data_IF_685097939030
#
_entry.id   IF_685097939030
#
_cell.length_a   1.000
_cell.length_b   1.000
_cell.length_c   1.000
_cell.angle_alpha   90.00
_cell.angle_beta   90.00
_cell.angle_gamma   90.00
#
_symmetry.space_group_name_H-M   'P 1'
#
loop_
_entity.id
_entity.type
_entity.pdbx_description
1 polymer ?
#
# COMPACT_ATOMS: atom_id res chain seq x y z
N UNK A 1 7.24 -14.04 17.56
CA UNK A 1 5.91 -15.14 17.08
C UNK A 1 6.59 -15.41 15.19
N UNK A 2 6.60 -16.90 15.41
CA UNK A 2 7.53 -16.75 13.77
C UNK A 2 5.91 -16.88 13.13
N UNK A 3 5.96 -15.58 11.38
CA UNK A 3 5.22 -15.47 11.08
C UNK A 3 5.42 -16.40 9.69
N UNK A 4 4.64 -17.72 9.68
CA UNK A 4 4.33 -18.13 8.69
C UNK A 4 3.41 -17.55 7.38
N UNK A 5 4.83 -17.09 6.47
CA UNK A 5 3.97 -17.10 5.65
C UNK A 5 3.59 -18.04 4.45
N UNK A 6 2.68 -17.58 3.90
CA UNK A 6 1.80 -18.61 2.80
C UNK A 6 2.73 -19.20 2.01
N UNK A 7 2.05 -21.08 2.43
CA UNK A 7 2.94 -22.24 1.68
C UNK A 7 1.86 -22.36 0.43
N UNK A 8 2.26 -22.64 -0.79
CA UNK A 8 1.14 -22.50 -2.01
C UNK A 8 0.09 -24.25 -1.18
N UNK A 9 0.44 -24.80 -0.51
CA UNK A 9 -0.55 -24.73 0.17
C UNK A 9 -1.59 -24.59 0.54
N UNK A 10 -1.19 -23.17 1.40
CA UNK A 10 -2.45 -22.31 2.07
C UNK A 10 -3.25 -21.76 1.07
N UNK A 11 -2.47 -21.58 0.14
CA UNK A 11 -3.06 -20.68 -1.00
C UNK A 11 -4.06 -21.88 -1.76
N UNK A 12 -4.09 -23.15 -2.01
CA UNK A 12 -4.57 -24.01 -2.27
C UNK A 12 -5.95 -24.29 -1.47
N UNK A 13 -5.52 -24.40 -0.17
CA UNK A 13 -6.38 -24.14 0.78
C UNK A 13 -7.68 -23.60 0.37
N UNK A 14 -6.87 -22.10 0.64
CA UNK A 14 -7.64 -20.87 0.36
C UNK A 14 -8.47 -20.49 -0.77
N UNK A 15 -8.16 -20.96 -1.44
CA UNK A 15 -8.77 -20.83 -2.76
C UNK A 15 -9.71 -22.37 -3.14
N UNK A 16 -9.43 -23.55 -2.59
CA UNK A 16 -10.44 -24.45 -3.05
C UNK A 16 -11.67 -24.03 -1.60
N UNK A 17 -11.58 -23.34 -0.50
CA UNK A 17 -12.34 -22.82 0.29
C UNK A 17 -13.94 -21.93 -0.76
N UNK A 18 -12.88 -20.90 -0.48
CA UNK A 18 -13.51 -19.87 -1.24
C UNK A 18 -14.46 -19.76 -2.51
N UNK A 19 -13.96 -20.98 -3.60
CA UNK A 19 -14.39 -20.87 -4.98
C UNK A 19 -14.64 -22.27 -5.31
N UNK A 20 -14.85 -22.87 -4.44
CA UNK A 20 -14.94 -24.96 -4.26
C UNK A 20 -14.41 -25.53 -5.22
N UNK A 21 -13.42 -24.95 -6.12
CA UNK A 21 -12.67 -25.78 -7.16
C UNK A 21 -11.25 -26.39 -6.32
N UNK A 22 -10.72 -27.70 -6.95
CA UNK A 22 -9.77 -28.47 -6.39
C UNK A 22 -8.93 -27.74 -7.30
N UNK A 23 -7.71 -26.85 -6.83
CA UNK A 23 -6.17 -26.78 -7.45
C UNK A 23 -5.53 -27.43 -6.54
N UNK A 24 -5.01 -28.14 -7.55
CA UNK A 24 -3.97 -28.82 -7.28
C UNK A 24 -2.35 -27.95 -6.73
N UNK A 25 -1.56 -28.03 -5.88
CA UNK A 25 -0.71 -26.95 -5.23
C UNK A 25 -0.05 -26.71 -6.25
N UNK A 26 0.79 -27.88 -7.20
CA UNK A 26 1.49 -27.70 -8.35
C UNK A 26 1.12 -26.93 -9.37
N UNK A 27 -0.01 -26.31 -9.74
CA UNK A 27 -0.01 -25.64 -10.44
C UNK A 27 -0.57 -23.94 -9.98
N UNK A 28 -0.74 -23.61 -8.91
CA UNK A 28 -0.79 -22.53 -8.25
C UNK A 28 0.93 -21.58 -8.58
N UNK A 29 1.88 -22.89 -8.47
CA UNK A 29 2.65 -21.38 -8.72
C UNK A 29 2.93 -20.80 -10.31
N UNK A 30 3.21 -21.59 -11.41
CA UNK A 30 2.58 -21.54 -12.35
C UNK A 30 1.70 -20.58 -13.19
N UNK A 31 0.10 -21.15 -12.63
CA UNK A 31 -0.79 -19.67 -12.48
C UNK A 31 -0.51 -18.49 -12.12
N UNK A 32 -0.27 -18.53 -10.65
CA UNK A 32 0.45 -17.42 -10.45
C UNK A 32 1.50 -16.54 -10.97
N UNK A 33 2.23 -17.27 -11.80
CA UNK A 33 3.43 -16.39 -12.28
C UNK A 33 3.05 -16.18 -14.19
N UNK A 34 1.77 -16.61 -14.43
CA UNK A 34 1.34 -16.34 -15.66
C UNK A 34 0.00 -15.37 -15.42
N UNK A 35 -0.12 -14.55 -14.59
CA UNK A 35 -1.17 -14.43 -14.16
C UNK A 35 -1.33 -12.41 -14.39
N UNK A 36 -0.95 -12.20 -15.29
CA UNK A 36 -1.01 -10.81 -15.91
C UNK A 36 -2.68 -9.60 -15.21
N UNK A 37 -2.17 -8.85 -15.14
CA UNK A 37 -3.75 -7.72 -15.05
C UNK A 37 -4.43 -8.19 -13.37
N UNK A 38 -3.75 -8.80 -12.79
CA UNK A 38 -4.56 -9.12 -11.23
C UNK A 38 -4.79 -8.01 -10.41
N UNK A 39 -3.70 -7.18 -11.27
CA UNK A 39 -3.97 -5.54 -9.85
C UNK A 39 -5.75 -5.52 -9.77
N UNK A 40 -5.80 -5.25 -11.39
CA UNK A 40 -6.89 -4.89 -11.70
C UNK A 40 -8.22 -5.00 -11.67
N UNK A 41 -8.17 -6.67 -11.68
CA UNK A 41 -9.32 -7.08 -11.17
C UNK A 41 -9.59 -6.90 -9.58
N UNK A 42 -8.37 -7.14 -8.27
CA UNK A 42 -8.14 -7.03 -7.34
C UNK A 42 -8.99 -5.61 -6.99
N UNK A 43 -8.74 -4.47 -8.00
CA UNK A 43 -9.04 -3.21 -7.36
C UNK A 43 -10.39 -2.81 -7.76
N UNK A 44 -10.72 -3.62 -9.01
CA UNK A 44 -12.31 -3.50 -9.11
C UNK A 44 -12.79 -4.56 -8.07
N UNK A 45 -12.59 -5.34 -7.52
CA UNK A 45 -13.28 -6.26 -6.73
C UNK A 45 -13.45 -5.54 -5.41
N UNK A 46 -12.01 -5.27 -4.68
CA UNK A 46 -12.01 -4.22 -3.54
C UNK A 46 -13.19 -2.83 -3.80
N UNK A 47 -12.72 -2.02 -4.80
CA UNK A 47 -13.83 -1.06 -5.31
C UNK A 47 -15.49 -1.15 -5.10
N UNK A 48 -15.51 -2.28 -5.79
CA UNK A 48 -16.73 -3.10 -5.65
C UNK A 48 -17.87 -2.78 -4.59
N UNK A 49 -16.85 -3.73 -3.68
CA UNK A 49 -16.87 -4.34 -2.07
C UNK A 49 -17.26 -3.34 -1.00
N UNK A 50 -16.56 -1.53 -1.57
CA UNK A 50 -16.15 -0.83 -0.02
C UNK A 50 -16.53 0.16 -0.75
N UNK A 51 -16.18 1.11 -2.10
CA UNK A 51 -16.62 2.32 -2.63
C UNK A 51 -17.87 2.58 -1.92
N UNK A 52 -19.29 1.80 -1.89
CA UNK A 52 -20.08 2.12 -1.60
C UNK A 52 -20.63 2.47 -0.28
N UNK A 53 -20.04 2.07 0.56
CA UNK A 53 -19.89 2.12 2.15
C UNK A 53 -19.25 3.68 2.44
N UNK A 54 -18.48 4.20 1.76
CA UNK A 54 -18.05 5.57 1.84
C UNK A 54 -18.74 6.91 1.20
N UNK A 55 -19.14 6.52 0.22
CA UNK A 55 -20.21 7.68 -0.60
C UNK A 55 -20.41 7.95 0.30
N UNK A 56 -20.50 9.60 -0.04
CA UNK A 56 -21.49 10.74 0.49
C UNK A 56 -20.84 10.98 1.65
N UNK A 57 -19.83 10.22 2.60
CA UNK A 57 -19.21 9.88 4.32
C UNK A 57 -17.83 9.75 4.09
N UNK A 58 -17.01 10.38 2.95
CA UNK A 58 -15.99 10.47 3.04
C UNK A 58 -15.43 11.49 3.97
N UNK A 59 -14.62 11.05 4.84
CA UNK A 59 -13.45 12.15 5.62
C UNK A 59 -12.21 11.93 4.93
N UNK A 60 -11.62 11.33 4.18
CA UNK A 60 -10.33 11.26 3.66
C UNK A 60 -9.59 9.89 3.01
N UNK A 61 -8.46 10.04 2.94
CA UNK A 61 -7.91 9.05 1.93
C UNK A 61 -6.67 8.96 2.36
N UNK A 62 -6.51 7.31 2.96
CA UNK A 62 -4.92 7.13 3.65
C UNK A 62 -4.00 6.80 2.71
N UNK A 63 -2.95 6.87 2.67
CA UNK A 63 -2.11 6.20 1.52
C UNK A 63 -0.70 5.89 2.72
N UNK A 64 -0.05 4.06 2.23
CA UNK A 64 0.95 4.27 2.85
C UNK A 64 1.41 3.00 2.44
N UNK A 65 2.78 2.63 2.56
CA UNK A 65 3.22 1.20 2.02
C UNK A 65 3.75 0.33 2.48
N UNK A 66 4.32 -0.91 2.31
CA UNK A 66 4.38 -1.94 3.12
C UNK A 66 5.02 -2.92 2.19
N UNK A 67 6.25 -3.26 2.65
CA UNK A 67 7.33 -4.01 2.16
C UNK A 67 6.88 -5.64 2.90
N UNK A 68 7.06 -6.14 1.60
CA UNK A 68 7.51 -8.32 1.58
C UNK A 68 8.36 -8.27 1.08
N UNK A 69 9.84 -9.24 1.90
CA UNK A 69 10.53 -9.78 1.40
C UNK A 69 10.22 -11.22 0.74
N UNK A 70 10.69 -11.68 -0.17
CA UNK A 70 10.55 -12.97 -0.85
C UNK A 70 12.35 -13.02 -0.85
N UNK A 71 12.50 -14.54 -1.19
CA UNK A 71 13.87 -15.42 -1.30
C UNK A 71 14.48 -16.07 -0.19
N UNK A 72 14.06 -17.21 0.47
CA UNK A 72 14.61 -17.75 1.53
C UNK A 72 15.22 -17.48 3.03
N UNK A 73 14.62 -17.35 4.15
CA UNK A 73 15.01 -16.69 5.40
C UNK A 73 16.29 -16.76 5.85
N UNK A 74 16.46 -17.86 5.46
CA UNK A 74 18.12 -18.79 5.81
C UNK A 74 18.93 -17.87 5.04
N UNK A 75 19.07 -16.90 3.91
CA UNK A 75 20.29 -16.37 3.36
C UNK A 75 20.17 -15.08 4.40
N UNK A 76 19.18 -14.52 4.98
CA UNK A 76 19.26 -13.38 5.09
C UNK A 76 19.61 -13.59 6.65
N UNK A 77 19.67 -14.35 7.39
CA UNK A 77 20.43 -14.92 9.01
C UNK A 77 22.08 -14.98 8.61
N UNK A 78 22.50 -15.22 7.63
CA UNK A 78 23.93 -15.32 7.39
C UNK A 78 24.53 -13.56 7.05
N UNK A 79 23.66 -12.85 6.72
CA UNK A 79 24.17 -11.87 6.17
C UNK A 79 23.54 -10.51 7.02
N UNK A 80 24.64 -9.30 7.31
CA UNK A 80 24.32 -8.60 8.15
C UNK A 80 24.34 -7.05 7.61
N UNK A 81 23.27 -6.27 8.14
CA UNK A 81 23.41 -4.83 7.69
C UNK A 81 23.31 -4.62 6.25
N UNK A 82 24.53 -4.18 5.72
CA UNK A 82 24.53 -3.29 4.45
C UNK A 82 24.19 -3.92 3.50
N UNK A 83 24.64 -5.68 3.55
CA UNK A 83 24.82 -6.74 2.31
C UNK A 83 23.08 -6.72 2.58
N UNK A 84 22.05 -6.72 3.55
CA UNK A 84 20.51 -6.66 3.26
C UNK A 84 19.88 -5.94 2.35
N UNK A 85 20.73 -4.52 2.37
CA UNK A 85 19.79 -3.50 1.76
C UNK A 85 20.28 -3.55 0.25
N UNK A 86 21.62 -4.15 -0.33
CA UNK A 86 21.60 -4.14 -1.88
C UNK A 86 21.06 -5.29 -2.85
N UNK A 87 20.73 -6.24 -1.87
CA UNK A 87 20.13 -7.56 -2.32
C UNK A 87 18.57 -7.42 -1.91
N UNK A 88 18.19 -7.07 -2.06
CA UNK A 88 16.42 -6.66 -1.59
C UNK A 88 15.38 -7.27 -2.75
N UNK A 89 15.18 -8.26 -3.19
CA UNK A 89 14.41 -9.26 -3.32
C UNK A 89 13.18 -9.06 -2.56
N UNK A 90 12.38 -7.57 -2.44
CA UNK A 90 11.59 -6.84 -1.51
C UNK A 90 10.62 -6.59 -2.98
N UNK A 91 9.02 -7.11 -2.51
CA UNK A 91 8.16 -6.29 -3.30
C UNK A 91 7.53 -4.88 -2.41
N UNK A 92 6.88 -3.79 -3.19
CA UNK A 92 6.41 -2.77 -2.17
C UNK A 92 5.17 -2.82 -2.62
N UNK A 93 4.24 -2.54 -1.79
CA UNK A 93 2.77 -2.41 -1.43
C UNK A 93 2.96 -1.37 -1.30
N UNK A 94 1.37 -0.25 -2.14
CA UNK A 94 0.93 0.92 -1.49
C UNK A 94 -0.51 0.25 -1.24
N UNK A 95 -1.23 0.98 -0.11
CA UNK A 95 -2.27 0.74 0.15
C UNK A 95 -3.37 2.21 0.19
N UNK A 96 -4.43 2.40 -0.73
CA UNK A 96 -5.44 3.35 -0.26
C UNK A 96 -6.60 2.76 0.48
N UNK A 97 -6.53 3.49 1.80
CA UNK A 97 -7.73 3.54 2.26
C UNK A 97 -8.65 5.08 2.32
N UNK A 98 -9.59 4.26 2.19
CA UNK A 98 -10.78 5.45 3.11
C UNK A 98 -11.38 5.23 4.14
N UNK A 99 -11.39 6.45 4.55
CA UNK A 99 -12.00 6.44 5.99
C UNK A 99 -13.15 7.06 6.12
N UNK A 100 -14.60 6.83 6.74
CA UNK A 100 -15.72 7.64 6.76
C UNK A 100 -15.76 8.52 8.14
N UNK A 101 -16.89 9.45 7.88
CA UNK A 101 -16.81 10.05 9.41
C UNK A 101 -17.22 9.37 10.75
N UNK A 102 -17.61 8.13 10.70
CA UNK A 102 -17.44 7.68 11.80
C UNK A 102 -16.01 6.83 12.08
N UNK A 103 -15.42 6.53 11.67
CA UNK A 103 -13.71 6.25 11.68
C UNK A 103 -13.65 5.10 10.97
N UNK A 104 -14.42 4.58 10.96
CA UNK A 104 -13.95 3.22 9.91
C UNK A 104 -13.12 2.96 8.42
N UNK A 105 -12.64 2.45 8.34
CA UNK A 105 -11.57 2.50 7.64
C UNK A 105 -11.84 1.61 6.61
N UNK A 106 -11.66 1.57 5.17
CA UNK A 106 -11.82 0.33 4.17
C UNK A 106 -10.65 0.23 2.68
N UNK A 107 -10.28 -0.59 2.95
CA UNK A 107 -9.32 -0.57 1.86
C UNK A 107 -10.25 -0.23 0.16
N UNK A 108 -9.75 0.34 -0.32
CA UNK A 108 -9.70 0.43 -1.66
C UNK A 108 -9.46 0.37 -2.74
N UNK A 109 -7.78 0.41 -3.03
CA UNK A 109 -6.94 -0.41 -3.39
C UNK A 109 -5.97 -0.35 -3.23
N UNK A 110 -4.99 -1.30 -3.99
CA UNK A 110 -3.51 -1.63 -3.83
C UNK A 110 -2.43 -1.66 -5.03
N UNK A 111 -1.41 -0.86 -4.85
CA UNK A 111 -0.69 -0.95 -5.87
C UNK A 111 0.30 -1.68 -5.49
N UNK A 112 1.11 -2.69 -6.24
CA UNK A 112 1.75 -3.49 -5.98
C UNK A 112 3.20 -3.57 -7.29
N UNK A 113 4.76 -2.51 -6.56
CA UNK A 113 5.81 -2.72 -7.30
C UNK A 113 6.76 -3.87 -6.82
N UNK A 114 7.96 -3.08 -7.62
CA UNK A 114 9.27 -3.99 -7.30
C UNK A 114 10.04 -2.80 -6.13
N UNK A 115 10.95 -3.66 -5.54
CA UNK A 115 11.61 -2.47 -4.11
C UNK A 115 12.35 -1.53 -4.21
N UNK A 116 12.56 -1.15 -5.55
CA UNK A 116 13.54 -0.43 -5.76
C UNK A 116 12.69 1.02 -5.95
N UNK A 117 11.60 0.66 -6.37
CA UNK A 117 10.63 1.80 -6.63
C UNK A 117 10.51 2.81 -5.21
N UNK A 118 10.45 3.64 -4.70
CA UNK A 118 10.03 4.95 -3.64
C UNK A 118 8.46 5.03 -3.87
N UNK A 119 7.83 4.56 -2.82
CA UNK A 119 6.42 4.32 -2.22
C UNK A 119 5.87 5.68 -3.11
N UNK A 120 6.11 6.86 -2.83
CA UNK A 120 5.62 7.97 -3.82
C UNK A 120 6.07 7.94 -5.32
N UNK A 121 7.09 6.94 -5.52
CA UNK A 121 6.68 6.86 -6.85
C UNK A 121 5.64 5.52 -7.63
N UNK A 122 5.02 4.88 -7.14
CA UNK A 122 4.48 3.83 -7.10
C UNK A 122 2.84 4.81 -6.94
N UNK A 123 2.88 4.99 -6.11
CA UNK A 123 1.45 6.25 -5.77
C UNK A 123 1.50 7.39 -7.05
N UNK A 124 2.60 7.43 -7.60
CA UNK A 124 2.45 8.74 -8.63
C UNK A 124 2.03 8.14 -9.60
N UNK A 125 3.06 7.15 -10.22
CA UNK A 125 2.72 6.11 -11.73
C UNK A 125 1.24 5.60 -11.71
N UNK A 126 0.39 5.79 -10.56
CA UNK A 126 -0.73 5.34 -10.90
C UNK A 126 -1.61 6.42 -10.16
N UNK A 127 -1.43 8.03 -9.83
CA UNK A 127 -2.40 8.69 -9.26
C UNK A 127 -3.81 8.72 -10.30
N UNK A 128 -3.17 8.76 -12.19
CA UNK A 128 -4.90 8.14 -13.24
C UNK A 128 -5.85 7.17 -12.11
N UNK A 129 -5.16 6.58 -11.69
CA UNK A 129 -6.08 6.02 -10.88
C UNK A 129 -6.96 6.24 -9.72
N UNK A 130 -5.99 7.49 -8.40
CA UNK A 130 -6.38 8.02 -7.85
C UNK A 130 -7.43 9.05 -8.22
N UNK A 131 -7.34 9.55 -9.27
CA UNK A 131 -8.43 10.64 -9.99
C UNK A 131 -9.63 9.98 -10.18
N UNK A 132 -9.69 8.97 -10.49
CA UNK A 132 -10.81 7.82 -11.14
C UNK A 132 -11.56 7.31 -9.71
N UNK A 133 -11.08 7.13 -8.68
CA UNK A 133 -11.60 6.80 -7.07
C UNK A 133 -11.92 8.08 -6.41
N UNK A 134 -11.49 9.48 -6.91
CA UNK A 134 -12.11 10.75 -6.51
C UNK A 134 -13.16 10.78 -7.26
N UNK A 135 -13.57 10.71 -8.30
CA UNK A 135 -14.72 10.47 -9.20
C UNK A 135 -16.04 9.80 -8.34
N UNK A 136 -15.21 8.39 -8.20
CA UNK A 136 -16.55 7.80 -7.23
C UNK A 136 -16.64 8.24 -6.09
N UNK A 137 -15.35 8.74 -5.35
CA UNK A 137 -16.09 9.03 -3.68
C UNK A 137 -14.81 10.61 -3.89
N UNK A 138 -15.89 11.82 -3.72
CA UNK A 138 -15.24 12.96 -3.09
C UNK A 138 -14.86 12.60 -1.48
N UNK A 139 -13.33 12.79 -1.96
CA UNK A 139 -12.41 12.96 -1.17
C UNK A 139 -11.72 14.44 -1.11
N UNK A 140 -11.75 14.73 0.14
CA UNK A 140 -10.81 16.24 -0.22
C UNK A 140 -9.39 16.18 0.59
N UNK A 141 -9.05 15.24 1.29
CA UNK A 141 -7.97 15.09 1.89
C UNK A 141 -7.45 13.90 1.80
N UNK A 142 -5.71 14.03 1.92
CA UNK A 142 -5.35 12.58 1.78
C UNK A 142 -3.89 12.47 2.68
N UNK A 143 -3.76 11.38 3.66
CA UNK A 143 -3.00 11.30 4.79
C UNK A 143 -1.68 10.71 4.48
N UNK A 144 -0.64 10.82 4.49
CA UNK A 144 0.72 9.73 4.27
C UNK A 144 2.10 9.94 5.05
N UNK A 145 2.88 9.48 4.26
CA UNK A 145 4.06 9.40 5.43
C UNK A 145 4.86 10.05 4.97
N UNK A 146 6.11 11.02 5.79
CA UNK A 146 6.88 11.69 5.03
C UNK A 146 7.19 11.95 3.80
N UNK A 147 7.67 10.38 3.87
CA UNK A 147 8.44 10.19 2.17
C UNK A 147 8.07 10.96 1.17
N UNK A 148 6.39 10.69 1.04
CA UNK A 148 5.15 11.76 -0.12
C UNK A 148 5.60 13.18 -0.59
N UNK A 149 6.07 13.80 1.26
CA UNK A 149 6.34 15.50 0.94
C UNK A 149 7.39 15.42 -0.29
N UNK A 150 8.30 15.06 -0.46
CA UNK A 150 9.73 14.78 -1.51
C UNK A 150 9.11 15.29 -2.83
N UNK A 151 8.06 14.53 -2.93
CA UNK A 151 7.95 14.43 -4.85
C UNK A 151 6.49 16.17 -4.80
N UNK A 152 7.81 16.88 -5.10
CA UNK A 152 6.47 18.04 -5.56
C UNK A 152 5.63 17.95 -6.79
N UNK A 153 5.47 17.13 -7.74
CA UNK A 153 5.02 17.22 -8.60
C UNK A 153 3.81 16.65 -8.06
N UNK A 154 3.74 15.19 -7.28
CA UNK A 154 2.82 14.39 -6.54
C UNK A 154 1.91 15.90 -5.61
N UNK A 155 2.80 16.58 -5.14
CA UNK A 155 1.64 17.05 -4.31
C UNK A 155 1.34 18.45 -5.27
N UNK A 156 1.46 19.09 -6.28
CA UNK A 156 0.95 19.53 -7.27
C UNK A 156 -0.22 18.81 -8.04
N UNK A 157 0.41 17.79 -7.77
CA UNK A 157 -1.09 17.28 -8.54
C UNK A 157 -2.28 17.00 -7.70
N UNK A 158 -1.82 16.06 -6.72
CA UNK A 158 -3.26 16.46 -5.65
C UNK A 158 -3.87 17.76 -5.44
N UNK A 159 -3.18 19.01 -5.47
CA UNK A 159 -3.57 20.22 -5.38
C UNK A 159 -4.22 20.40 -6.06
N UNK A 160 -3.94 20.43 -7.55
CA UNK A 160 -4.90 20.28 -8.89
C UNK A 160 -5.93 19.90 -8.93
N UNK A 161 -6.24 18.72 -8.19
CA UNK A 161 -7.96 17.86 -7.59
C UNK A 161 -8.69 18.66 -6.50
N UNK A 162 -7.57 19.75 -5.90
CA UNK A 162 -8.32 20.29 -5.09
C UNK A 162 -8.54 19.25 -3.85
N UNK A 163 -6.90 18.31 -3.68
CA UNK A 163 -6.87 17.52 -2.47
C UNK A 163 -5.91 18.11 -1.56
N UNK A 164 -5.96 18.67 -0.35
CA UNK A 164 -5.07 18.81 0.28
C UNK A 164 -4.40 17.28 0.99
N UNK A 165 -2.87 17.48 0.85
CA UNK A 165 -2.25 16.76 1.52
C UNK A 165 -1.95 17.01 2.57
N UNK A 166 -2.19 15.80 3.87
CA UNK A 166 -1.64 16.25 5.08
C UNK A 166 -0.18 15.05 5.19
N UNK A 167 1.04 15.81 5.32
CA UNK A 167 2.20 14.90 5.28
C UNK A 167 3.00 15.44 6.42
N UNK A 168 3.87 14.87 7.09
CA UNK A 168 4.32 14.95 8.28
C UNK A 168 5.60 16.19 7.38
N UNK A 169 5.88 17.37 7.69
CA UNK A 169 6.89 18.06 7.06
C UNK A 169 8.12 18.91 8.14
N UNK A 170 9.35 18.60 8.45
CA UNK A 170 10.06 19.01 9.34
C UNK A 170 10.93 20.09 8.66
N UNK A 171 11.49 21.18 9.26
CA UNK A 171 12.50 21.41 8.83
C UNK A 171 14.08 20.87 8.78
N UNK A 172 15.07 21.59 7.94
CA UNK A 172 15.93 20.28 8.36
C UNK A 172 17.09 21.29 9.21
N UNK A 173 18.02 20.76 9.42
CA UNK A 173 18.58 21.11 11.17
C UNK A 173 18.74 22.90 11.18
N UNK A 174 19.61 22.86 9.88
CA UNK A 174 20.23 24.29 9.79
C UNK A 174 19.35 25.35 8.73
N UNK A 175 18.15 24.45 7.87
CA UNK A 175 17.71 25.27 7.05
C UNK A 175 16.28 24.84 7.04
N UNK A 176 15.51 25.86 6.93
CA UNK A 176 13.73 25.60 6.79
C UNK A 176 13.49 25.32 5.71
N UNK A 177 12.29 25.01 5.28
CA UNK A 177 11.73 24.53 4.20
C UNK A 177 11.37 25.31 3.01
N UNK A 178 12.38 25.64 1.96
CA UNK A 178 12.17 26.46 0.76
C UNK A 178 10.76 26.37 0.33
N UNK A 179 10.55 25.36 -0.43
CA UNK A 179 9.58 25.20 -1.60
C UNK A 179 7.61 25.12 -0.86
N UNK A 180 7.35 26.20 -2.00
CA UNK A 180 5.95 26.58 -1.39
C UNK A 180 5.29 25.88 -1.03
N UNK A 181 4.91 24.60 -1.89
CA UNK A 181 4.18 23.23 -1.69
C UNK A 181 4.14 22.22 -0.39
N UNK A 182 5.92 22.35 -0.14
CA UNK A 182 6.09 21.81 1.27
C UNK A 182 5.85 22.71 2.09
N UNK A 183 5.46 24.13 1.96
CA UNK A 183 5.12 24.85 3.17
C UNK A 183 3.76 25.05 3.60
N UNK A 184 2.89 25.01 2.47
CA UNK A 184 1.58 24.95 2.34
C UNK A 184 1.04 23.46 2.88
N UNK A 185 1.87 21.96 2.92
CA UNK A 185 1.08 21.04 3.52
C UNK A 185 2.04 20.87 4.65
N UNK A 186 2.98 21.47 5.05
CA UNK A 186 2.94 21.87 6.83
C UNK A 186 2.32 22.75 7.60
N UNK A 187 2.08 23.80 6.64
CA UNK A 187 0.68 24.15 7.86
C UNK A 187 -0.17 23.22 7.97
N UNK A 188 -1.07 22.48 6.82
CA UNK A 188 -1.36 21.80 7.06
C UNK A 188 -1.50 20.53 8.09
N UNK A 189 -1.01 19.96 7.95
CA UNK A 189 -0.33 19.17 8.77
C UNK A 189 0.33 19.84 10.45
N UNK A 190 0.27 20.74 10.48
CA UNK A 190 0.40 21.37 11.55
C UNK A 190 -1.10 21.81 12.36
N UNK A 191 -1.78 22.30 11.26
CA UNK A 191 -3.22 22.32 11.41
C UNK A 191 -3.95 21.16 11.78
N UNK A 192 -3.56 20.14 11.11
CA UNK A 192 -4.44 19.14 11.38
C UNK A 192 -3.46 17.49 11.90
N UNK A 193 -2.71 17.60 12.90
CA UNK A 193 -1.96 16.74 13.59
C UNK A 193 -2.98 15.72 14.29
N UNK A 194 -3.77 16.07 14.83
CA UNK A 194 -4.94 15.71 15.64
C UNK A 194 -5.28 14.35 14.59
N UNK A 195 -5.93 14.66 13.61
CA UNK A 195 -6.57 14.26 12.91
C UNK A 195 -5.38 13.32 11.82
N UNK A 196 -4.44 13.52 11.78
CA UNK A 196 -3.23 12.72 10.81
C UNK A 196 -2.81 11.49 12.42
N UNK A 197 -2.67 11.84 13.39
CA UNK A 197 -2.33 10.64 14.24
C UNK A 197 -3.18 9.77 14.24
N UNK A 198 -4.32 10.32 14.44
CA UNK A 198 -5.50 9.12 14.58
C UNK A 198 -5.61 8.37 12.97
N UNK A 199 -5.48 9.02 12.05
CA UNK A 199 -5.83 8.19 10.73
C UNK A 199 -4.51 7.40 10.32
N UNK A 200 -3.56 7.75 10.61
CA UNK A 200 -2.07 6.90 10.13
C UNK A 200 -2.38 5.95 11.18
N UNK A 201 -2.91 5.28 12.81
CA UNK A 201 -2.59 4.02 13.21
C UNK A 201 -3.76 3.23 12.31
N UNK A 202 -4.96 3.55 11.83
CA UNK A 202 -6.00 3.14 10.76
C UNK A 202 -4.76 2.25 9.11
N UNK A 203 -4.39 2.75 9.06
CA UNK A 203 -3.42 2.36 7.77
C UNK A 203 -2.53 1.18 8.62
N UNK A 204 -1.71 1.63 9.48
CA UNK A 204 -0.97 0.57 9.59
C UNK A 204 -1.46 -0.51 10.57
N UNK A 205 -2.79 -0.40 11.46
CA UNK A 205 -3.36 -1.49 11.59
C UNK A 205 -4.04 -2.18 10.54
N UNK A 206 -4.38 -1.76 9.12
CA UNK A 206 -4.77 -2.44 7.99
C UNK A 206 -3.39 -3.39 7.53
N UNK A 207 -1.91 -2.69 7.06
CA UNK A 207 -0.92 -3.20 7.19
C UNK A 207 -0.48 -4.16 8.07
N UNK A 208 -0.48 -4.04 9.29
CA UNK A 208 -0.47 -4.90 10.60
C UNK A 208 -1.06 -6.37 9.93
N UNK A 209 -2.70 -6.17 10.00
CA UNK A 209 -3.30 -7.25 9.42
C UNK A 209 -3.32 -8.08 8.42
N UNK A 210 -2.99 -7.37 7.03
CA UNK A 210 -2.34 -8.16 6.59
C UNK A 210 -0.83 -9.18 6.30
N UNK A 211 -0.02 -8.29 7.27
CA UNK A 211 1.89 -8.82 7.59
C UNK A 211 1.57 -9.80 8.68
N UNK A 212 0.29 -10.04 9.56
CA UNK A 212 -0.32 -11.43 10.26
C UNK A 212 -0.64 -12.47 9.57
N UNK A 213 -1.60 -11.86 8.77
CA UNK A 213 -2.17 -13.02 7.66
C UNK A 213 -1.20 -13.69 6.64
N UNK A 214 -0.16 -12.47 6.12
CA UNK A 214 0.97 -13.03 4.85
C UNK A 214 2.39 -13.55 5.44
N UNK A 215 2.21 -13.21 6.65
CA UNK A 215 3.58 -12.84 6.97
C UNK A 215 4.47 -11.70 6.59
N UNK A 216 5.74 -11.34 7.26
CA UNK A 216 6.57 -10.09 6.17
C UNK A 216 7.45 -10.83 5.11
N UNK A 217 7.49 -12.13 5.04
CA UNK A 217 8.17 -12.87 3.93
C UNK A 217 7.42 -13.66 3.79
N UNK A 218 7.66 -13.81 1.64
CA UNK A 218 6.90 -14.63 1.26
C UNK A 218 8.04 -16.16 0.93
N UNK A 219 6.77 -17.18 0.66
CA UNK A 219 7.91 -17.97 0.43
C UNK A 219 8.20 -18.69 -0.63
N UNK A 220 8.24 -17.81 -1.29
CA UNK A 220 8.74 -17.64 -3.08
C UNK A 220 9.75 -17.38 -3.07
N UNK A 221 10.99 -17.50 -4.59
CA UNK A 221 11.96 -17.30 -4.94
C UNK A 221 11.76 -15.73 -6.13
N UNK A 222 10.29 -16.75 -6.62
CA UNK A 222 9.93 -15.50 -8.00
C UNK A 222 9.35 -14.46 -7.64
N UNK A 223 9.90 -13.17 -8.02
CA UNK A 223 9.47 -11.68 -7.98
C UNK A 223 7.94 -11.50 -8.45
N UNK A 224 7.21 -12.20 -9.96
CA UNK A 224 5.99 -12.09 -10.22
C UNK A 224 4.79 -12.70 -9.35
N UNK A 225 5.59 -13.91 -8.82
CA UNK A 225 4.57 -14.59 -7.95
C UNK A 225 4.66 -14.20 -6.56
N UNK A 226 5.74 -13.65 -5.93
CA UNK A 226 5.99 -12.62 -5.16
C UNK A 226 4.45 -11.58 -5.13
N UNK A 227 4.62 -10.86 -6.31
CA UNK A 227 3.31 -9.56 -6.47
C UNK A 227 2.13 -9.70 -6.27
N UNK A 228 1.53 -10.97 -7.16
CA UNK A 228 0.55 -11.82 -7.31
C UNK A 228 0.20 -12.19 -5.91
N UNK A 229 0.83 -13.07 -4.90
CA UNK A 229 0.79 -13.52 -3.49
C UNK A 229 -0.05 -12.33 -2.81
N UNK A 230 1.20 -10.95 -2.93
CA UNK A 230 0.57 -9.80 -1.94
C UNK A 230 -0.63 -9.30 -2.59
N UNK A 231 -1.03 -9.23 -3.56
CA UNK A 231 -2.40 -8.56 -4.50
C UNK A 231 -3.49 -9.59 -3.34
N UNK A 232 -3.25 -10.83 -3.43
CA UNK A 232 -4.21 -11.86 -3.23
C UNK A 232 -4.51 -12.13 -1.56
N UNK A 233 -3.56 -11.19 -0.89
CA UNK A 233 -3.75 -11.27 0.62
C UNK A 233 -4.23 -10.08 1.07
N UNK A 234 -4.85 -8.93 0.22
CA UNK A 234 -5.24 -7.60 0.56
C UNK A 234 -6.41 -8.14 0.40
#
# INVERSE_FOLDING_TARGET
MIGCGFTYREVARLINRVLGVKIHISNIYYRLKEMEGLEEVVNKVIRSINVEKVKGRCRGLLVDGAGFGYNFKIKQRLYFGREIREKRDHVKCELLVLVDERGKSYIVGVFVDDGYKDERKILKSKFEEVKKLKEEVDFRKVYGDRLYNRDIELLREFEKEGVEMILPVEDGIHNKVKSEERKRVKESYNRKRHAYNRNRYKIEQKIGNIKRFMGTYLNTKDKEVSKNLVLLGV
#
